data_IF_834563707476
#
_entry.id   IF_834563707476
#
_cell.length_a   1.000
_cell.length_b   1.000
_cell.length_c   1.000
_cell.angle_alpha   90.00
_cell.angle_beta   90.00
_cell.angle_gamma   90.00
#
_symmetry.space_group_name_H-M   'P 1'
#
loop_
_entity.id
_entity.type
_entity.pdbx_description
1 polymer ?
#
# COMPACT_ATOMS: atom_id res chain seq x y z
N UNK A 1 -4.32 -19.39 -2.03
CA UNK A 1 -4.56 -17.78 -2.91
C UNK A 1 -4.99 -16.53 -1.25
N UNK A 2 -5.39 -15.37 -1.74
CA UNK A 2 -5.77 -14.56 -0.34
C UNK A 2 -7.47 -14.36 -0.38
N UNK A 3 -8.16 -14.89 -1.29
CA UNK A 3 -9.42 -15.09 -1.57
C UNK A 3 -10.00 -16.23 -0.39
N UNK A 4 -9.09 -17.35 -0.24
CA UNK A 4 -8.90 -18.56 0.26
C UNK A 4 -8.64 -18.32 1.55
N UNK A 5 -7.35 -17.47 1.69
CA UNK A 5 -7.26 -17.12 3.30
C UNK A 5 -8.09 -16.06 4.03
N UNK A 6 -8.96 -15.02 3.26
CA UNK A 6 -10.25 -14.14 3.26
C UNK A 6 -11.23 -15.18 4.36
N UNK A 7 -11.52 -16.08 3.11
CA UNK A 7 -12.81 -16.93 3.59
C UNK A 7 -12.05 -17.98 4.83
N UNK A 8 -10.95 -18.60 4.38
CA UNK A 8 -10.60 -19.69 5.76
C UNK A 8 -11.06 -18.59 7.23
N UNK A 9 -10.12 -17.45 6.81
CA UNK A 9 -10.24 -16.33 8.72
C UNK A 9 -11.24 -16.29 8.70
N UNK A 10 -12.56 -16.02 7.98
CA UNK A 10 -13.69 -15.43 8.16
C UNK A 10 -14.84 -16.63 8.61
N UNK A 11 -14.25 -17.81 7.99
CA UNK A 11 -15.37 -18.58 8.69
C UNK A 11 -14.72 -19.54 9.96
N UNK A 12 -13.76 -18.93 10.61
CA UNK A 12 -13.21 -19.56 11.61
C UNK A 12 -13.89 -18.25 12.66
N UNK A 13 -13.70 -16.98 12.61
CA UNK A 13 -14.14 -15.60 13.02
C UNK A 13 -15.52 -15.78 12.96
N UNK A 14 -16.50 -16.56 11.83
CA UNK A 14 -18.23 -16.92 12.03
C UNK A 14 -18.28 -17.62 13.05
N UNK A 15 -17.75 -18.69 13.03
CA UNK A 15 -17.86 -20.14 14.08
C UNK A 15 -17.84 -19.87 15.49
N UNK A 16 -16.38 -18.82 15.66
CA UNK A 16 -16.22 -18.27 17.19
C UNK A 16 -17.33 -17.25 17.42
N UNK A 17 -18.02 -16.57 16.67
CA UNK A 17 -18.85 -15.75 17.09
C UNK A 17 -20.24 -16.34 17.32
N UNK A 18 -21.36 -15.62 18.27
CA UNK A 18 -22.73 -16.06 18.65
C UNK A 18 -23.86 -15.81 18.31
N UNK A 19 -23.46 -14.52 17.20
CA UNK A 19 -24.67 -13.64 16.64
C UNK A 19 -24.14 -13.67 14.75
N UNK A 20 -24.86 -13.02 13.99
CA UNK A 20 -24.18 -12.63 12.50
C UNK A 20 -24.06 -11.64 12.76
N UNK A 21 -24.41 -10.45 13.94
CA UNK A 21 -24.31 -9.37 14.26
C UNK A 21 -22.75 -9.04 15.19
N UNK A 22 -22.49 -10.12 15.91
CA UNK A 22 -21.44 -10.22 16.74
C UNK A 22 -20.21 -10.41 15.51
N UNK A 23 -20.31 -11.25 14.45
CA UNK A 23 -19.15 -11.58 13.25
C UNK A 23 -19.00 -10.27 12.58
N UNK A 24 -19.81 -9.46 12.37
CA UNK A 24 -20.21 -8.57 11.46
C UNK A 24 -19.34 -7.07 11.94
N UNK A 25 -19.44 -7.39 13.41
CA UNK A 25 -19.32 -6.21 13.70
C UNK A 25 -17.71 -6.27 14.58
N UNK A 26 -17.30 -7.51 14.89
CA UNK A 26 -16.14 -7.77 15.25
C UNK A 26 -14.97 -8.13 14.18
N UNK A 27 -15.08 -8.39 12.70
CA UNK A 27 -14.69 -8.15 11.78
C UNK A 27 -14.30 -7.04 11.15
N UNK A 28 -15.56 -6.10 11.51
CA UNK A 28 -15.21 -4.56 11.47
C UNK A 28 -13.85 -3.94 12.51
N UNK A 29 -13.78 -3.93 13.75
CA UNK A 29 -13.57 -3.84 14.50
C UNK A 29 -12.19 -4.52 14.34
N UNK A 30 -11.89 -5.75 13.82
CA UNK A 30 -10.83 -6.09 13.87
C UNK A 30 -10.28 -5.74 12.22
N UNK A 31 -10.76 -5.61 11.34
CA UNK A 31 -10.00 -5.09 10.27
C UNK A 31 -9.73 -3.32 10.32
N UNK A 32 -10.23 -2.73 11.10
CA UNK A 32 -9.81 -1.44 12.30
C UNK A 32 -8.99 -1.12 13.03
N UNK A 33 -8.63 -2.38 13.77
CA UNK A 33 -7.23 -2.55 14.33
C UNK A 33 -6.24 -2.77 13.64
N UNK A 34 -6.49 -3.55 12.32
CA UNK A 34 -5.41 -3.85 11.85
C UNK A 34 -4.94 -2.68 11.00
N UNK A 35 -5.81 -1.98 10.50
CA UNK A 35 -5.59 -0.61 9.53
C UNK A 35 -4.66 0.24 10.27
N UNK A 36 -5.38 0.25 11.47
CA UNK A 36 -4.70 1.84 12.79
C UNK A 36 -3.95 1.04 12.88
N UNK A 37 -2.85 0.02 13.18
CA UNK A 37 -1.59 -0.19 14.20
C UNK A 37 -1.16 -0.80 13.12
N UNK A 38 -1.50 -1.39 11.54
CA UNK A 38 -0.27 -1.97 10.64
C UNK A 38 0.11 -3.14 10.78
N UNK A 39 -0.64 -4.09 11.64
CA UNK A 39 -0.85 -5.43 11.42
C UNK A 39 -1.46 -6.52 11.06
N UNK A 40 -1.71 -7.52 10.65
CA UNK A 40 -2.14 -8.23 9.87
C UNK A 40 -3.35 -8.65 10.02
N UNK A 41 -4.79 -8.72 9.55
CA UNK A 41 -6.06 -9.30 9.80
C UNK A 41 -6.40 -10.27 9.95
N UNK A 42 -5.39 -11.64 9.54
CA UNK A 42 -5.51 -12.75 9.78
C UNK A 42 -5.07 -13.38 11.11
N UNK A 43 -4.00 -12.67 11.51
CA UNK A 43 -3.13 -12.48 12.95
C UNK A 43 -4.25 -12.21 13.93
N UNK A 44 -5.14 -11.10 14.57
CA UNK A 44 -5.62 -10.48 15.11
C UNK A 44 -7.29 -11.09 14.69
N UNK A 45 -7.43 -11.67 13.57
CA UNK A 45 -8.56 -12.94 13.77
C UNK A 45 -8.83 -13.75 14.11
N UNK A 46 -7.68 -14.31 14.12
CA UNK A 46 -7.16 -15.63 14.66
C UNK A 46 -6.89 -15.69 16.10
N UNK A 47 -6.29 -14.43 16.45
CA UNK A 47 -6.63 -14.25 17.78
C UNK A 47 -7.97 -14.02 18.86
N UNK A 48 -8.57 -13.66 18.31
CA UNK A 48 -10.01 -13.52 18.60
C UNK A 48 -11.00 -14.58 18.26
N UNK A 49 -10.36 -15.50 17.12
CA UNK A 49 -11.38 -17.17 16.81
C UNK A 49 -11.02 -18.05 17.80
N UNK A 50 -9.15 -17.94 18.14
CA UNK A 50 -9.12 -18.67 19.30
C UNK A 50 -9.54 -18.59 20.25
N UNK A 51 -9.32 -17.24 21.20
CA UNK A 51 -9.47 -16.80 22.11
C UNK A 51 -11.19 -16.73 22.95
N UNK A 52 -11.99 -16.57 22.12
CA UNK A 52 -13.49 -15.97 22.38
C UNK A 52 -13.88 -16.78 23.85
N UNK A 53 -14.49 -18.08 23.14
CA UNK A 53 -14.93 -19.11 23.97
C UNK A 53 -14.48 -19.15 25.27
N UNK A 54 -13.15 -19.37 25.26
CA UNK A 54 -12.53 -19.40 27.00
C UNK A 54 -13.02 -17.79 27.65
N UNK A 55 -12.71 -17.08 26.79
CA UNK A 55 -12.71 -15.64 27.14
C UNK A 55 -14.10 -15.42 27.71
N UNK A 56 -14.95 -16.38 27.32
CA UNK A 56 -16.52 -16.25 27.36
C UNK A 56 -16.86 -16.94 28.90
N UNK A 57 -16.13 -17.74 29.12
CA UNK A 57 -16.00 -18.63 30.36
C UNK A 57 -15.53 -17.88 31.42
N UNK A 58 -14.49 -17.17 31.43
CA UNK A 58 -14.27 -16.55 32.06
C UNK A 58 -14.58 -15.13 32.29
N UNK A 59 -15.85 -14.94 31.69
CA UNK A 59 -16.54 -14.17 31.98
C UNK A 59 -16.56 -12.69 30.78
N UNK A 60 -15.78 -12.47 30.39
CA UNK A 60 -15.74 -11.50 29.23
C UNK A 60 -16.41 -11.60 27.85
N UNK A 61 -16.44 -10.69 27.53
CA UNK A 61 -17.40 -10.20 25.95
C UNK A 61 -16.52 -10.38 24.42
N UNK A 62 -16.94 -10.50 23.79
CA UNK A 62 -16.48 -10.25 22.31
C UNK A 62 -15.76 -8.74 22.61
N UNK A 63 -15.89 -7.61 23.00
CA UNK A 63 -15.55 -6.57 23.13
C UNK A 63 -14.53 -6.37 24.31
N UNK A 64 -14.18 -6.74 25.15
CA UNK A 64 -12.63 -7.16 25.88
C UNK A 64 -12.14 -8.09 25.09
N UNK A 65 -12.50 -8.67 24.09
CA UNK A 65 -11.50 -9.69 23.64
C UNK A 65 -11.13 -9.01 21.81
N UNK A 66 -12.09 -7.92 21.48
CA UNK A 66 -11.21 -6.82 20.92
C UNK A 66 -10.47 -5.59 21.59
N UNK A 67 -10.54 -5.75 22.55
CA UNK A 67 -9.94 -4.22 23.61
C UNK A 67 -8.70 -4.80 23.34
N UNK A 68 -8.59 -5.79 23.92
CA UNK A 68 -7.09 -6.99 24.25
C UNK A 68 -6.04 -6.95 22.46
N UNK A 69 -6.78 -7.44 21.62
CA UNK A 69 -6.37 -7.56 20.35
C UNK A 69 -5.55 -5.83 20.24
N UNK A 70 -6.44 -5.50 20.39
CA UNK A 70 -6.03 -3.80 19.67
C UNK A 70 -4.64 -3.69 20.88
N UNK A 71 -4.85 -3.75 22.06
CA UNK A 71 -3.80 -3.50 23.22
C UNK A 71 -2.70 -4.20 22.91
N UNK A 72 -2.53 -4.93 22.05
CA UNK A 72 -1.77 -6.38 22.16
C UNK A 72 -0.69 -5.87 20.66
N UNK A 73 -1.46 -5.61 19.24
CA UNK A 73 -1.25 -5.12 18.38
C UNK A 73 -0.70 -3.44 18.34
N UNK A 74 -1.25 -2.75 19.18
CA UNK A 74 -0.72 -1.32 19.20
C UNK A 74 0.46 -2.09 19.93
N UNK A 75 1.09 -2.29 20.86
CA UNK A 75 2.07 -2.12 22.17
C UNK A 75 3.33 -2.83 21.06
N UNK A 76 3.02 -4.24 19.78
CA UNK A 76 3.66 -4.58 19.14
C UNK A 76 4.46 -3.80 18.34
N UNK A 77 3.86 -2.83 17.66
CA UNK A 77 4.07 -1.85 16.72
C UNK A 77 5.05 -0.18 17.41
N UNK A 78 4.13 -0.20 18.29
CA UNK A 78 5.39 0.78 19.75
C UNK A 78 6.80 0.07 19.63
N UNK A 79 6.57 -1.51 20.18
CA UNK A 79 7.85 -2.16 20.29
C UNK A 79 9.06 -2.26 19.12
N UNK A 80 8.34 -1.85 17.74
CA UNK A 80 9.26 -1.88 16.54
C UNK A 80 9.29 -3.41 16.12
N UNK A 81 8.28 -4.06 16.47
CA UNK A 81 8.21 -5.44 16.10
C UNK A 81 7.45 -5.38 14.33
N UNK A 82 8.70 -5.97 13.48
CA UNK A 82 8.13 -6.63 12.40
C UNK A 82 6.60 -7.19 12.30
N UNK A 83 6.28 -6.96 10.96
CA UNK A 83 4.76 -7.84 10.80
C UNK A 83 4.92 -9.47 11.44
N UNK A 84 5.77 -10.00 10.70
CA UNK A 84 6.47 -11.42 11.35
C UNK A 84 5.99 -11.90 12.77
N UNK A 85 7.08 -11.06 13.40
CA UNK A 85 7.54 -11.13 14.38
C UNK A 85 6.20 -10.92 15.42
N UNK A 86 5.38 -9.48 15.00
CA UNK A 86 4.11 -9.35 15.55
C UNK A 86 3.09 -10.45 15.23
N UNK A 87 3.02 -10.94 14.32
CA UNK A 87 1.74 -12.19 13.93
C UNK A 87 2.66 -13.64 14.46
N UNK A 88 4.39 -13.74 15.32
CA UNK A 88 4.53 -14.86 16.30
C UNK A 88 3.97 -14.32 17.50
N UNK A 89 3.76 -13.42 18.05
CA UNK A 89 3.79 -12.88 19.36
C UNK A 89 2.05 -13.14 19.59
N UNK A 90 1.38 -12.54 18.62
CA UNK A 90 0.08 -12.84 18.56
C UNK A 90 -0.45 -14.20 18.54
N UNK A 91 -0.09 -14.81 18.21
CA UNK A 91 -0.14 -16.15 18.17
C UNK A 91 0.08 -16.68 19.13
N UNK A 92 1.01 -16.60 20.08
CA UNK A 92 1.59 -16.90 21.57
C UNK A 92 0.33 -16.60 22.30
N UNK A 93 0.15 -15.07 22.31
CA UNK A 93 -1.32 -14.81 23.30
C UNK A 93 -2.23 -15.81 22.56
N UNK A 94 -2.54 -15.47 21.94
CA UNK A 94 -3.92 -16.89 21.13
C UNK A 94 -4.18 -17.83 21.88
N UNK A 95 -2.70 -18.23 21.98
CA UNK A 95 -2.91 -20.00 23.00
C UNK A 95 -2.75 -19.25 24.64
N UNK A 96 -2.33 -18.39 25.09
CA UNK A 96 -2.35 -18.04 26.39
C UNK A 96 -3.85 -17.75 26.77
N UNK A 97 -4.12 -17.09 25.89
CA UNK A 97 -5.82 -16.60 26.30
C UNK A 97 -6.91 -17.76 25.77
N UNK A 98 -6.50 -18.75 25.50
CA UNK A 98 -7.04 -20.09 24.77
C UNK A 98 -7.63 -20.67 26.12
N UNK A 99 -5.94 -21.24 27.25
CA UNK A 99 -5.19 -21.77 28.32
C UNK A 99 -6.18 -20.89 29.05
N UNK A 100 -6.17 -19.35 29.05
CA UNK A 100 -6.62 -18.85 30.47
C UNK A 100 -5.49 -18.49 31.02
N UNK A 101 -4.22 -18.71 30.77
CA UNK A 101 -2.64 -18.52 31.75
C UNK A 101 -1.81 -17.94 30.29
N UNK A 102 -0.87 -16.99 30.33
CA UNK A 102 0.40 -16.61 29.84
C UNK A 102 1.25 -17.33 30.88
N UNK A 103 2.00 -18.22 30.22
CA UNK A 103 3.06 -18.97 30.93
C UNK A 103 4.31 -18.50 30.32
N UNK A 104 5.96 -18.95 31.01
CA UNK A 104 6.92 -18.93 30.76
C UNK A 104 7.28 -18.34 29.76
N UNK A 105 6.83 -19.24 28.69
CA UNK A 105 6.90 -20.10 27.09
C UNK A 105 6.77 -18.57 26.11
N UNK A 106 5.01 -18.44 26.47
CA UNK A 106 4.27 -17.41 25.63
C UNK A 106 5.27 -15.77 26.45
N UNK A 107 5.19 -15.58 27.38
CA UNK A 107 5.91 -14.69 28.03
C UNK A 107 7.20 -14.13 27.48
N UNK A 108 8.21 -15.46 27.38
CA UNK A 108 9.28 -14.90 26.86
C UNK A 108 9.32 -14.55 25.50
N UNK A 109 8.69 -14.97 24.36
CA UNK A 109 8.32 -14.24 23.39
C UNK A 109 7.92 -12.81 23.24
N UNK A 110 6.69 -12.97 24.49
CA UNK A 110 6.29 -10.93 24.51
C UNK A 110 7.38 -10.44 24.74
N UNK A 111 8.16 -10.96 25.90
CA UNK A 111 9.15 -10.00 26.40
C UNK A 111 10.71 -9.62 25.18
N UNK A 112 10.85 -10.57 24.21
CA UNK A 112 11.55 -10.37 22.84
C UNK A 112 11.31 -9.13 22.23
N UNK A 113 9.89 -9.34 21.77
CA UNK A 113 9.68 -8.83 20.64
C UNK A 113 8.69 -7.64 20.98
N UNK A 114 8.18 -7.57 21.76
CA UNK A 114 6.64 -6.72 22.37
C UNK A 114 7.08 -6.31 24.28
N UNK A 115 8.09 -5.28 24.20
CA UNK A 115 9.07 -4.71 25.21
C UNK A 115 7.69 -3.58 25.58
N UNK A 116 6.99 -3.18 24.95
CA UNK A 116 5.66 -2.01 25.51
C UNK A 116 4.61 -3.13 26.02
N UNK A 117 4.48 -3.98 25.65
CA UNK A 117 3.04 -4.65 26.57
C UNK A 117 3.59 -5.37 27.50
N UNK A 118 4.86 -5.80 27.97
CA UNK A 118 5.37 -5.94 29.19
C UNK A 118 5.05 -5.33 30.21
N UNK A 119 5.73 -3.80 29.25
CA UNK A 119 5.25 -2.15 30.73
C UNK A 119 4.29 -2.47 30.65
N UNK A 120 3.16 -2.58 29.58
CA UNK A 120 1.37 -2.31 29.65
C UNK A 120 1.30 -3.35 30.60
N UNK A 121 1.06 -4.44 30.70
CA UNK A 121 0.83 -5.56 31.47
C UNK A 121 1.69 -4.92 33.51
N UNK A 122 2.37 -4.61 33.66
CA UNK A 122 3.24 -4.23 35.07
C UNK A 122 2.69 -3.23 34.99
N UNK A 123 2.30 -2.21 34.72
CA UNK A 123 1.58 -1.04 34.73
C UNK A 123 -0.13 -0.85 35.39
N UNK A 124 -0.37 -2.22 34.27
CA UNK A 124 -2.29 -2.34 34.68
C UNK A 124 -2.11 -2.96 35.76
N UNK A 125 -1.09 -4.14 36.25
CA UNK A 125 -1.23 -4.81 37.11
C UNK A 125 -1.00 -4.00 38.42
N UNK A 126 -0.06 -3.21 38.35
CA UNK A 126 0.55 -2.18 39.62
C UNK A 126 1.87 -3.11 39.90
N UNK A 127 2.44 -4.17 39.27
CA UNK A 127 3.38 -4.89 39.53
C UNK A 127 5.10 -4.21 39.22
N UNK A 128 6.27 -4.85 39.75
CA UNK A 128 7.41 -4.47 38.91
C UNK A 128 7.85 -5.13 37.49
N UNK A 129 7.85 -4.60 36.59
CA UNK A 129 8.39 -5.32 35.43
C UNK A 129 9.24 -6.55 35.91
N UNK A 130 10.34 -6.59 36.85
CA UNK A 130 11.02 -7.71 36.96
C UNK A 130 10.41 -9.05 37.62
N UNK A 131 8.80 -8.31 37.99
CA UNK A 131 8.22 -9.81 38.73
C UNK A 131 7.45 -10.49 38.02
N UNK A 132 7.29 -10.10 36.60
CA UNK A 132 6.60 -10.69 35.83
C UNK A 132 6.95 -11.76 35.18
N UNK A 133 8.17 -12.28 34.90
CA UNK A 133 8.74 -13.26 34.51
C UNK A 133 8.63 -14.91 35.68
N UNK A 134 8.78 -14.41 36.90
CA UNK A 134 8.46 -15.27 38.05
C UNK A 134 7.25 -15.26 38.11
N UNK A 135 6.16 -14.49 37.74
CA UNK A 135 4.99 -14.44 37.97
C UNK A 135 4.23 -15.56 37.00
N UNK A 136 4.86 -15.22 35.65
CA UNK A 136 4.88 -16.30 34.31
C UNK A 136 5.11 -17.71 34.74
N UNK A 137 6.05 -17.75 34.99
CA UNK A 137 6.59 -19.01 35.57
C UNK A 137 6.16 -19.70 36.57
N UNK A 138 5.19 -19.14 37.37
CA UNK A 138 4.75 -19.92 38.36
C UNK A 138 2.81 -19.94 38.10
N UNK A 139 2.59 -19.56 36.87
CA UNK A 139 1.52 -19.72 36.24
C UNK A 139 0.31 -18.69 36.72
N UNK A 140 0.84 -17.25 37.55
CA UNK A 140 -0.22 -16.51 37.97
C UNK A 140 -0.28 -15.35 37.44
N UNK A 141 0.10 -15.21 35.95
CA UNK A 141 -0.46 -14.59 34.92
C UNK A 141 -1.84 -15.11 34.24
N UNK A 142 -2.69 -15.11 34.68
CA UNK A 142 -4.19 -15.59 34.60
C UNK A 142 -4.81 -14.62 33.81
N UNK A 143 -5.57 -15.19 32.91
CA UNK A 143 -6.54 -14.38 31.98
C UNK A 143 -7.53 -13.06 32.77
N UNK A 144 -7.98 -13.66 33.82
CA UNK A 144 -8.46 -12.36 34.89
C UNK A 144 -7.16 -11.09 35.62
N UNK A 145 -6.27 -11.51 35.45
CA UNK A 145 -5.09 -10.48 35.58
C UNK A 145 -4.61 -9.72 34.41
N UNK A 146 -4.45 -10.54 33.44
CA UNK A 146 -3.89 -9.69 32.41
C UNK A 146 -4.73 -9.32 31.47
N UNK A 147 -5.88 -9.60 31.29
CA UNK A 147 -7.22 -8.95 30.46
C UNK A 147 -7.44 -7.58 30.74
N UNK A 148 -7.76 -7.41 32.42
CA UNK A 148 -8.04 -5.96 32.66
C UNK A 148 -6.75 -5.30 32.70
N UNK A 149 -5.34 -5.31 32.37
CA UNK A 149 -4.28 -4.90 32.93
C UNK A 149 -4.18 -4.56 31.56
N UNK A 150 -4.23 -4.78 30.40
CA UNK A 150 -4.03 -4.62 28.98
C UNK A 150 -5.31 -3.83 28.87
N UNK A 151 -6.67 -3.99 28.65
CA UNK A 151 -7.90 -3.31 28.51
C UNK A 151 -7.62 -1.65 29.71
N UNK A 152 -6.65 -1.70 30.88
CA UNK A 152 -6.89 -0.60 31.20
C UNK A 152 -5.40 0.00 30.56
N UNK A 153 -4.47 -0.19 30.12
CA UNK A 153 -3.63 0.88 29.10
C UNK A 153 -4.07 1.37 27.78
N UNK A 154 -4.44 0.76 27.46
CA UNK A 154 -5.17 1.19 25.64
C UNK A 154 -5.38 2.13 25.50
N UNK A 155 -6.22 3.06 26.54
CA UNK A 155 -5.58 4.31 25.77
C UNK A 155 -4.57 5.57 25.79
N UNK A 156 -3.68 4.54 26.78
CA UNK A 156 -2.43 5.58 26.80
C UNK A 156 -1.70 4.69 25.89
N UNK A 157 -1.71 3.47 25.54
CA UNK A 157 -0.52 2.65 23.84
C UNK A 157 -1.46 3.19 22.37
N UNK A 158 -2.66 3.91 22.44
CA UNK A 158 -3.58 4.27 21.68
C UNK A 158 -2.39 5.79 21.24
N UNK A 159 -2.55 6.58 22.50
CA UNK A 159 -2.14 7.86 22.19
C UNK A 159 -0.55 7.93 21.81
N UNK A 160 0.26 7.09 22.40
CA UNK A 160 1.83 6.57 22.02
C UNK A 160 1.73 6.24 20.78
N UNK A 161 1.25 5.42 20.10
CA UNK A 161 1.10 4.96 18.51
C UNK A 161 0.76 6.09 18.01
N UNK A 162 -0.47 7.00 17.82
CA UNK A 162 -0.68 8.08 16.81
C UNK A 162 0.31 8.90 17.14
N UNK A 163 1.85 8.93 18.06
CA UNK A 163 2.75 9.99 17.88
C UNK A 163 3.80 9.58 17.10
N UNK A 164 3.94 8.07 16.60
CA UNK A 164 5.10 7.53 16.53
C UNK A 164 4.48 7.66 14.16
N UNK A 165 5.56 7.94 13.69
CA UNK A 165 6.02 8.08 12.35
C UNK A 165 5.21 6.53 11.59
N UNK A 166 4.42 7.06 10.46
CA UNK A 166 4.13 5.79 9.65
C UNK A 166 5.66 4.90 9.09
N UNK A 167 5.84 3.63 9.53
CA UNK A 167 6.79 2.76 8.47
C UNK A 167 6.42 2.54 6.94
N UNK A 168 7.03 2.43 6.37
CA UNK A 168 6.72 1.76 4.88
C UNK A 168 6.68 -0.17 5.13
N UNK A 169 6.81 -0.74 6.61
CA UNK A 169 6.26 -2.04 6.23
C UNK A 169 5.16 -2.04 7.07
N UNK A 170 4.52 -1.27 7.65
CA UNK A 170 3.29 -0.88 7.89
C UNK A 170 2.25 -0.93 6.92
N UNK A 171 2.66 0.55 6.16
CA UNK A 171 2.10 0.74 4.84
C UNK A 171 1.56 -0.70 4.13
N UNK A 172 2.91 -1.12 3.99
CA UNK A 172 2.25 -2.70 2.97
C UNK A 172 1.50 -3.54 3.58
N UNK A 173 1.38 -3.74 5.27
CA UNK A 173 0.53 -4.66 5.69
C UNK A 173 -0.88 -4.25 5.44
N UNK A 174 -1.05 -2.35 5.75
CA UNK A 174 -2.41 -2.28 5.42
C UNK A 174 -3.10 -2.24 4.30
N UNK A 175 -2.10 -2.17 3.08
CA UNK A 175 -2.46 -2.29 1.77
C UNK A 175 -2.55 -3.78 1.56
N UNK A 176 -1.71 -5.10 1.80
CA UNK A 176 -2.33 -6.34 1.70
C UNK A 176 -3.66 -6.41 2.75
N UNK A 177 -3.85 -6.22 4.06
CA UNK A 177 -5.17 -6.52 4.48
C UNK A 177 -6.42 -5.79 3.75
N UNK A 178 -6.38 -4.49 3.17
CA UNK A 178 -7.08 -3.68 2.16
C UNK A 178 -7.59 -4.94 1.28
N UNK A 179 -6.48 -5.37 0.48
CA UNK A 179 -6.53 -6.49 -0.60
C UNK A 179 -7.10 -7.39 -0.59
N UNK A 180 -6.78 -8.35 0.46
CA UNK A 180 -7.19 -9.88 0.89
C UNK A 180 -8.97 -9.72 1.30
N UNK A 181 -9.46 -8.62 1.89
CA UNK A 181 -10.61 -8.14 2.13
C UNK A 181 -11.53 -7.88 0.70
N UNK A 182 -11.06 -6.78 0.32
CA UNK A 182 -11.52 -6.45 -1.26
C UNK A 182 -11.64 -7.53 -2.10
N UNK A 183 -10.55 -8.95 -2.53
CA UNK A 183 -10.95 -10.03 -3.07
C UNK A 183 -11.64 -10.73 -2.61
N UNK A 184 -11.82 -10.63 -1.24
CA UNK A 184 -12.84 -11.58 -0.54
C UNK A 184 -14.32 -11.03 -0.95
N UNK A 185 -14.41 -10.20 -1.67
CA UNK A 185 -15.81 -9.66 -1.32
C UNK A 185 -16.22 -8.95 -0.59
N UNK A 186 -15.43 -8.25 0.04
CA UNK A 186 -15.69 -7.20 1.66
C UNK A 186 -15.39 -5.61 1.10
N UNK A 187 -15.77 -5.39 -0.38
CA UNK A 187 -15.57 -4.45 -0.92
C UNK A 187 -16.78 -2.92 -0.21
N UNK A 188 -17.47 -2.73 -0.64
CA UNK A 188 -18.32 -1.34 -0.49
C UNK A 188 -18.90 -1.46 1.14
N UNK A 189 -19.15 -2.49 1.77
CA UNK A 189 -19.58 -2.71 2.94
C UNK A 189 -18.83 -2.40 3.92
N UNK A 190 -17.50 -2.79 3.95
CA UNK A 190 -16.65 -2.31 5.05
C UNK A 190 -15.59 -1.37 4.41
N UNK A 191 -15.50 -0.50 3.19
CA UNK A 191 -15.23 0.57 3.39
C UNK A 191 -13.57 0.36 2.41
N UNK A 192 -13.32 -1.19 2.01
CA UNK A 192 -11.84 -1.51 2.04
C UNK A 192 -11.35 -0.61 0.70
N UNK A 193 -12.09 -0.36 -0.18
CA UNK A 193 -11.52 0.04 -1.81
C UNK A 193 -11.36 1.81 -1.54
N UNK A 194 -12.29 2.39 -0.66
CA UNK A 194 -11.52 3.92 0.08
C UNK A 194 -10.20 3.31 0.88
N UNK A 195 -10.36 2.56 1.71
CA UNK A 195 -9.00 2.72 2.48
C UNK A 195 -7.64 2.45 1.80
N UNK A 196 -8.34 1.37 0.37
CA UNK A 196 -6.80 1.23 -0.52
C UNK A 196 -6.45 2.25 -1.08
N UNK A 197 -7.49 2.89 -1.28
CA UNK A 197 -7.55 4.36 -2.06
C UNK A 197 -6.30 5.42 -0.97
N UNK A 198 -6.49 5.62 0.21
CA UNK A 198 -6.44 6.46 0.66
C UNK A 198 -4.58 5.93 1.07
N UNK A 199 -4.39 4.60 1.21
CA UNK A 199 -3.03 4.28 1.28
C UNK A 199 -2.50 4.13 0.00
N UNK A 200 -2.40 3.95 -1.14
CA UNK A 200 -1.62 4.28 -2.42
C UNK A 200 -1.91 6.00 -2.33
N UNK A 201 -2.24 6.57 -1.95
CA UNK A 201 -2.37 8.05 -1.62
C UNK A 201 -1.18 8.33 -0.67
N UNK A 202 -0.97 7.88 0.44
CA UNK A 202 0.12 7.91 1.17
C UNK A 202 0.87 7.66 1.10
N UNK A 203 1.20 5.90 0.41
CA UNK A 203 2.48 5.98 0.20
C UNK A 203 3.11 6.89 -1.65
N UNK A 204 2.07 7.56 -2.40
CA UNK A 204 2.43 8.62 -2.73
C UNK A 204 3.16 9.92 -2.33
N UNK A 205 2.57 9.87 -0.72
CA UNK A 205 3.44 11.24 -0.52
C UNK A 205 4.77 11.02 0.30
N UNK A 206 5.31 9.47 0.68
CA UNK A 206 6.48 9.27 1.21
C UNK A 206 7.72 8.29 -0.17
N UNK A 207 7.62 9.50 -1.40
CA UNK A 207 7.84 9.07 -2.52
C UNK A 207 9.58 8.67 -1.85
N UNK A 208 10.17 8.95 -1.22
CA UNK A 208 11.81 8.29 -0.88
C UNK A 208 11.90 6.90 -0.34
N UNK A 209 10.60 6.18 0.31
CA UNK A 209 10.80 4.86 0.14
C UNK A 209 9.66 3.99 -0.50
N UNK A 210 9.23 4.60 -1.91
CA UNK A 210 8.50 4.10 -2.76
C UNK A 210 9.23 2.94 -3.47
N UNK A 211 10.32 2.95 -3.91
CA UNK A 211 10.72 2.02 -4.78
C UNK A 211 10.95 0.55 -3.76
N UNK A 212 10.90 0.40 -2.47
CA UNK A 212 11.26 -0.87 -1.55
C UNK A 212 9.35 -1.05 -1.47
N UNK A 213 8.57 -0.05 -1.38
CA UNK A 213 7.51 -0.38 -0.98
C UNK A 213 6.72 -1.02 -2.14
N UNK A 214 6.55 -0.34 -3.33
CA UNK A 214 5.92 -0.64 -4.50
C UNK A 214 6.65 -2.46 -5.09
N UNK A 215 8.37 -2.55 -5.05
CA UNK A 215 8.44 -3.84 -5.20
C UNK A 215 8.08 -4.76 -4.22
N UNK A 216 7.80 -4.48 -2.55
CA UNK A 216 7.36 -5.44 -1.84
C UNK A 216 5.53 -5.48 -2.14
N UNK A 217 4.94 -4.92 -2.63
CA UNK A 217 3.74 -4.58 -3.03
C UNK A 217 3.37 -5.96 -4.33
N UNK A 218 3.97 -5.40 -5.20
CA UNK A 218 4.35 -6.55 -6.45
C UNK A 218 4.41 -7.76 -6.08
N UNK A 219 5.36 -7.87 -5.58
CA UNK A 219 5.80 -8.98 -5.14
C UNK A 219 4.84 -10.12 -3.79
N UNK A 220 4.14 -9.40 -3.13
CA UNK A 220 3.45 -10.00 -2.23
C UNK A 220 1.90 -10.25 -2.61
N UNK A 221 1.47 -8.92 -3.81
CA UNK A 221 0.09 -9.25 -4.15
C UNK A 221 0.54 -10.19 -5.36
N UNK A 222 1.32 -10.22 -6.10
CA UNK A 222 1.44 -11.11 -7.06
C UNK A 222 1.41 -12.92 -6.41
N UNK A 223 2.62 -12.76 -5.58
CA UNK A 223 2.32 -13.97 -5.11
C UNK A 223 1.60 -14.61 -3.89
N UNK A 224 0.50 -14.01 -3.49
CA UNK A 224 -0.28 -14.25 -2.77
C UNK A 224 -1.66 -14.25 -3.69
N UNK A 225 -2.04 -13.14 -4.80
CA UNK A 225 -3.06 -13.30 -5.69
C UNK A 225 -3.53 -14.80 -6.79
N UNK A 226 -2.37 -14.59 -7.15
CA UNK A 226 -2.20 -15.86 -8.83
C UNK A 226 -1.50 -16.71 -8.16
N UNK A 227 -0.97 -16.91 -7.26
CA UNK A 227 -0.20 -18.44 -6.88
C UNK A 227 0.60 -18.79 -7.87
N UNK A 228 0.57 -20.53 -8.42
CA UNK A 228 1.67 -21.15 -9.18
C UNK A 228 0.79 -20.39 -10.44
N UNK A 229 -0.05 -19.79 -10.89
CA UNK A 229 -0.50 -19.21 -12.07
C UNK A 229 0.15 -17.75 -12.50
N UNK A 230 0.58 -17.58 -11.45
CA UNK A 230 1.40 -16.29 -11.77
C UNK A 230 2.38 -16.09 -12.57
N UNK A 231 3.27 -17.16 -13.09
CA UNK A 231 4.21 -16.77 -13.91
C UNK A 231 3.78 -16.55 -15.37
N UNK A 232 2.93 -17.09 -15.93
CA UNK A 232 2.40 -16.59 -17.29
C UNK A 232 1.78 -15.08 -17.02
N UNK A 233 1.33 -14.64 -16.54
CA UNK A 233 0.69 -13.11 -15.89
C UNK A 233 1.72 -12.20 -15.37
N UNK A 234 2.84 -12.89 -14.61
CA UNK A 234 3.50 -12.10 -14.26
C UNK A 234 4.61 -11.91 -15.78
N UNK A 235 5.27 -12.77 -16.24
CA UNK A 235 5.52 -12.40 -17.88
C UNK A 235 4.95 -11.66 -18.66
N UNK A 236 3.47 -11.22 -18.78
CA UNK A 236 2.95 -10.59 -19.51
C UNK A 236 2.69 -8.95 -19.28
N UNK A 237 3.07 -9.45 -17.63
CA UNK A 237 2.69 -7.87 -17.04
C UNK A 237 4.13 -7.33 -17.07
N UNK A 238 5.45 -8.00 -16.84
CA UNK A 238 7.01 -7.50 -17.02
C UNK A 238 6.94 -6.98 -18.32
N UNK A 239 6.48 -7.50 -19.52
CA UNK A 239 6.32 -7.34 -20.73
C UNK A 239 5.49 -6.14 -20.87
N UNK A 240 4.34 -6.30 -20.45
CA UNK A 240 3.74 -4.43 -20.96
C UNK A 240 4.78 -3.36 -20.28
N UNK A 241 4.94 -3.31 -18.53
CA UNK A 241 5.45 -2.57 -18.23
C UNK A 241 6.96 -2.26 -18.62
N UNK A 242 7.46 -3.17 -19.60
CA UNK A 242 8.76 -2.78 -20.36
C UNK A 242 8.95 -1.87 -21.47
N UNK A 243 7.94 -2.70 -21.97
CA UNK A 243 7.37 -1.75 -23.49
C UNK A 243 6.65 -0.51 -23.37
N UNK A 244 5.75 -0.32 -22.04
CA UNK A 244 5.93 1.44 -21.70
C UNK A 244 6.54 1.84 -21.48
N UNK A 245 7.61 1.47 -20.77
CA UNK A 245 8.50 2.15 -20.28
C UNK A 245 9.98 2.90 -21.48
N UNK A 246 9.99 1.80 -22.16
CA UNK A 246 10.53 1.73 -23.36
C UNK A 246 10.01 2.73 -24.34
N UNK A 247 9.07 3.00 -24.28
CA UNK A 247 8.39 3.89 -25.25
C UNK A 247 8.27 5.27 -24.46
N UNK A 248 8.04 5.74 -23.14
CA UNK A 248 8.14 6.75 -22.54
C UNK A 248 9.27 7.27 -22.75
N UNK A 249 10.69 6.32 -22.62
CA UNK A 249 12.20 6.48 -22.57
C UNK A 249 12.65 7.49 -24.17
N UNK A 250 11.43 6.61 -25.13
CA UNK A 250 12.06 7.24 -26.52
C UNK A 250 11.45 8.65 -26.56
N UNK A 251 10.03 8.77 -26.28
CA UNK A 251 9.50 10.25 -26.74
C UNK A 251 10.16 10.91 -25.66
N UNK A 252 10.28 11.05 -24.30
CA UNK A 252 11.32 11.93 -23.75
C UNK A 252 13.09 12.23 -24.69
N UNK A 253 13.15 11.01 -24.75
CA UNK A 253 14.89 11.15 -25.65
C UNK A 253 14.49 12.14 -27.16
N UNK A 254 13.04 12.09 -27.60
CA UNK A 254 12.64 12.81 -28.91
C UNK A 254 12.51 14.28 -28.27
N UNK A 255 11.52 14.26 -27.17
CA UNK A 255 11.63 15.65 -26.70
C UNK A 255 12.77 16.41 -26.13
N UNK A 256 13.40 16.23 -25.89
CA UNK A 256 14.83 16.67 -25.01
C UNK A 256 15.70 16.95 -26.45
N UNK A 257 15.31 15.69 -27.68
CA UNK A 257 16.38 16.30 -28.60
C UNK A 257 15.06 17.42 -29.04
N UNK A 258 13.98 18.03 -29.17
CA UNK A 258 13.54 18.93 -29.61
C UNK A 258 14.02 20.48 -28.79
N UNK A 259 13.97 20.31 -27.60
CA UNK A 259 14.34 21.36 -26.84
C UNK A 259 15.44 22.19 -27.13
N UNK A 260 16.68 21.02 -27.22
CA UNK A 260 18.46 20.93 -27.98
C UNK A 260 18.03 22.01 -29.16
N UNK A 261 17.29 21.69 -30.24
CA UNK A 261 17.46 22.14 -31.36
C UNK A 261 16.51 23.56 -31.24
N UNK A 262 15.48 23.51 -30.70
CA UNK A 262 15.06 25.27 -30.15
C UNK A 262 15.94 25.76 -29.94
N UNK A 263 16.84 25.20 -28.89
CA UNK A 263 17.68 26.36 -27.99
C UNK A 263 18.83 26.81 -29.05
N UNK A 264 19.30 25.98 -30.10
CA UNK A 264 20.21 25.85 -30.76
C UNK A 264 19.50 27.31 -32.58
N UNK A 265 18.43 27.33 -32.48
CA UNK A 265 17.21 27.77 -33.54
C UNK A 265 17.83 29.22 -32.98
N UNK A 266 17.12 29.49 -31.34
CA UNK A 266 16.99 30.90 -30.97
C UNK A 266 18.28 30.94 -31.03
N UNK A 267 19.42 31.03 -30.61
CA UNK A 267 20.73 31.30 -30.75
C UNK A 267 20.88 31.61 -32.06
N UNK A 268 20.96 30.95 -33.13
CA UNK A 268 21.10 31.26 -34.28
C UNK A 268 19.99 32.42 -35.02
N UNK A 269 18.91 32.57 -34.50
CA UNK A 269 17.99 33.83 -34.92
C UNK A 269 18.88 35.07 -34.64
N UNK A 270 19.36 35.06 -32.81
CA UNK A 270 20.14 36.05 -32.59
C UNK A 270 20.94 36.57 -33.05
N UNK A 271 22.33 35.84 -33.76
CA UNK A 271 23.21 35.70 -34.70
C UNK A 271 22.77 36.35 -35.92
N UNK A 272 21.80 36.01 -36.41
CA UNK A 272 21.34 36.40 -37.70
C UNK A 272 20.57 38.08 -37.73
N UNK A 273 20.17 38.65 -35.97
CA UNK A 273 19.50 39.70 -35.91
C UNK A 273 20.69 40.15 -35.67
N UNK A 274 22.27 40.04 -34.73
CA UNK A 274 23.24 41.28 -34.76
C UNK A 274 23.67 40.87 -36.71
N UNK A 275 23.56 39.92 -37.26
CA UNK A 275 24.05 40.41 -38.65
C UNK A 275 23.78 41.27 -39.61
N UNK A 276 21.89 41.43 -39.69
CA UNK A 276 21.41 42.39 -39.82
C UNK A 276 22.09 43.91 -39.20
N UNK A 277 21.93 43.99 -38.36
CA UNK A 277 22.24 44.98 -37.20
C UNK A 277 23.77 45.58 -38.06
N UNK A 278 24.94 44.69 -38.31
CA UNK A 278 25.84 45.39 -38.39
C UNK A 278 25.86 45.27 -39.96
N UNK A 279 25.09 44.70 -41.10
CA UNK A 279 24.77 45.00 -42.44
C UNK A 279 24.16 46.17 -42.67
N UNK A 280 23.47 46.81 -42.22
CA UNK A 280 22.66 47.82 -42.72
C UNK A 280 23.32 49.15 -43.24
N UNK A 281 22.93 49.44 -44.05
CA UNK A 281 23.34 50.54 -45.17
C UNK A 281 24.46 50.11 -46.17
N UNK A 282 24.44 48.35 -45.80
CA UNK A 282 25.29 48.12 -47.17
C UNK A 282 24.42 47.31 -47.89
N UNK A 283 25.63 46.33 -48.98
CA UNK A 283 24.88 45.91 -50.31
C UNK A 283 24.39 44.63 -49.36
N UNK A 284 25.22 44.23 -48.38
CA UNK A 284 24.92 42.81 -47.71
C UNK A 284 23.89 42.78 -46.93
N UNK A 285 22.87 44.05 -46.50
CA UNK A 285 21.88 43.86 -46.17
C UNK A 285 20.82 42.94 -46.63
N UNK A 286 20.60 43.25 -47.68
CA UNK A 286 19.11 42.23 -48.64
C UNK A 286 19.61 40.77 -47.83
N UNK A 287 20.97 40.25 -47.85
CA UNK A 287 21.59 38.87 -48.09
C UNK A 287 21.30 38.64 -45.92
N UNK A 288 21.58 39.66 -45.47
CA UNK A 288 21.30 39.15 -44.08
C UNK A 288 19.96 39.28 -43.65
N UNK A 289 19.28 39.77 -44.12
CA UNK A 289 17.70 39.80 -43.81
C UNK A 289 16.76 38.68 -44.39
N UNK A 290 17.41 37.78 -45.64
CA UNK A 290 16.90 36.82 -45.99
C UNK A 290 17.26 35.73 -44.80
N UNK A 291 18.78 35.66 -44.51
CA UNK A 291 18.94 34.78 -43.77
C UNK A 291 18.34 34.78 -42.10
N UNK A 292 17.82 36.21 -41.90
CA UNK A 292 17.06 36.33 -40.48
C UNK A 292 15.83 35.52 -41.00
N UNK A 293 15.17 35.85 -42.05
CA UNK A 293 13.98 35.00 -42.55
C UNK A 293 13.84 33.63 -42.76
N UNK A 294 14.84 32.99 -42.91
CA UNK A 294 15.18 31.60 -42.78
C UNK A 294 15.51 31.03 -41.53
N UNK A 295 16.19 31.92 -40.54
CA UNK A 295 16.60 31.21 -39.38
C UNK A 295 14.82 31.46 -38.59
N UNK A 296 14.60 32.58 -38.52
CA UNK A 296 12.95 32.51 -38.21
C UNK A 296 11.93 31.55 -38.13
N UNK A 297 11.96 30.79 -39.43
CA UNK A 297 11.01 29.99 -40.36
C UNK A 297 12.02 28.42 -39.30
N UNK A 298 12.94 28.35 -39.33
CA UNK A 298 13.86 27.41 -38.76
C UNK A 298 13.43 26.88 -37.63
N UNK A 299 13.37 28.29 -36.69
CA UNK A 299 12.92 28.70 -35.20
C UNK A 299 11.52 27.89 -35.33
N UNK A 300 10.54 28.11 -36.04
CA UNK A 300 9.63 27.84 -36.46
C UNK A 300 9.00 26.35 -36.04
N UNK A 301 9.81 25.72 -37.38
CA UNK A 301 9.75 24.49 -37.48
C UNK A 301 9.84 23.78 -36.02
N UNK A 302 10.89 24.32 -35.14
CA UNK A 302 11.68 23.41 -34.07
C UNK A 302 10.16 23.59 -33.30
N UNK A 303 10.01 24.91 -32.85
CA UNK A 303 8.56 25.39 -31.89
C UNK A 303 7.87 23.96 -32.29
N UNK A 304 7.46 23.97 -33.65
CA UNK A 304 6.31 22.89 -34.08
C UNK A 304 6.66 21.44 -33.19
N UNK A 305 8.24 21.17 -33.89
CA UNK A 305 8.61 19.93 -33.88
C UNK A 305 8.49 19.62 -32.25
N UNK A 306 9.01 20.77 -31.08
CA UNK A 306 8.97 20.29 -29.85
C UNK A 306 7.40 20.28 -29.32
N UNK A 307 6.49 21.19 -29.82
CA UNK A 307 4.67 20.93 -29.18
C UNK A 307 4.36 19.67 -29.84
N UNK A 308 4.61 19.31 -30.95
CA UNK A 308 4.84 18.00 -31.59
C UNK A 308 4.96 16.66 -30.49
N UNK A 309 6.43 16.49 -30.10
CA UNK A 309 7.17 15.70 -29.25
C UNK A 309 6.42 15.32 -28.02
N UNK A 310 5.70 16.68 -27.21
CA UNK A 310 5.32 17.28 -25.99
C UNK A 310 4.18 16.95 -25.78
N UNK A 311 2.99 17.07 -27.13
CA UNK A 311 1.83 16.10 -27.12
C UNK A 311 1.89 14.28 -27.97
N UNK A 312 2.82 14.39 -28.38
CA UNK A 312 3.58 12.60 -28.77
C UNK A 312 4.02 12.16 -26.96
N UNK A 313 4.46 12.76 -26.24
CA UNK A 313 5.36 12.48 -24.79
C UNK A 313 3.78 12.40 -23.94
N UNK A 314 2.39 13.29 -24.16
CA UNK A 314 1.37 13.51 -23.25
C UNK A 314 0.81 12.14 -23.55
N UNK A 315 0.32 11.53 -25.00
CA UNK A 315 -0.35 10.36 -25.31
C UNK A 315 0.28 8.95 -25.23
N UNK A 316 1.62 9.35 -25.28
CA UNK A 316 1.98 7.95 -24.38
C UNK A 316 2.05 7.84 -23.28
N UNK A 317 2.09 8.50 -22.51
CA UNK A 317 1.57 8.50 -21.06
C UNK A 317 0.42 8.00 -21.11
N UNK A 318 -0.63 8.72 -21.38
CA UNK A 318 -1.72 8.64 -21.67
C UNK A 318 -2.08 6.82 -22.16
N UNK A 319 -1.63 6.83 -22.93
CA UNK A 319 -1.68 5.19 -23.89
C UNK A 319 -1.35 4.33 -23.38
N UNK A 320 -0.06 4.71 -22.39
CA UNK A 320 0.43 3.65 -21.10
C UNK A 320 -0.42 3.27 -20.32
N UNK A 321 -1.26 4.45 -19.73
CA UNK A 321 -2.22 4.18 -18.91
C UNK A 321 -3.87 2.89 -19.83
N UNK A 322 -3.71 3.57 -20.86
CA UNK A 322 -4.60 2.69 -21.41
C UNK A 322 -4.73 1.00 -22.03
N UNK A 323 -3.17 0.81 -21.94
CA UNK A 323 -2.85 -0.78 -21.92
C UNK A 323 -2.86 -1.16 -21.14
N UNK A 324 -2.55 -0.74 -19.79
CA UNK A 324 -2.56 -1.07 -17.86
C UNK A 324 -3.94 -0.83 -18.12
N UNK A 325 -5.19 0.00 -18.31
CA UNK A 325 -6.58 -0.72 -18.45
C UNK A 325 -6.85 -1.78 -18.99
N UNK A 326 -6.50 -1.80 -20.25
CA UNK A 326 -6.54 -3.17 -21.43
C UNK A 326 -6.35 -4.45 -20.93
N UNK A 327 -4.89 -4.70 -20.25
CA UNK A 327 -4.21 -5.50 -19.45
C UNK A 327 -4.98 -5.82 -18.33
N UNK A 328 -5.65 -4.95 -17.25
CA UNK A 328 -6.49 -5.44 -16.17
C UNK A 328 -7.75 -6.28 -16.65
N UNK A 329 -8.41 -6.36 -17.96
CA UNK A 329 -9.19 -7.30 -18.25
C UNK A 329 -8.58 -8.79 -18.64
N UNK A 330 -7.10 -8.76 -18.84
CA UNK A 330 -6.67 -9.70 -19.12
C UNK A 330 -5.94 -10.51 -17.16
N UNK A 331 -6.40 -9.78 -16.07
CA UNK A 331 -5.70 -9.64 -15.01
C UNK A 331 -6.34 -9.86 -13.92
N UNK A 332 -7.59 -9.48 -13.90
CA UNK A 332 -8.40 -10.17 -12.80
C UNK A 332 -9.04 -8.75 -12.18
N UNK A 333 -9.35 -7.79 -12.96
CA UNK A 333 -10.42 -6.66 -12.60
C UNK A 333 -9.18 -5.22 -11.53
N UNK A 334 -9.78 -4.83 -10.77
CA UNK A 334 -9.10 -3.74 -9.12
C UNK A 334 -7.82 -4.45 -8.79
N UNK A 335 -7.73 -5.60 -8.40
CA UNK A 335 -6.61 -6.72 -7.98
C UNK A 335 -5.41 -6.55 -8.83
N UNK A 336 -5.43 -6.71 -10.26
CA UNK A 336 -4.83 -6.41 -11.67
C UNK A 336 -4.20 -5.10 -11.57
N UNK A 337 -5.32 -4.00 -11.46
CA UNK A 337 -4.96 -2.51 -11.51
C UNK A 337 -4.24 -2.32 -10.49
N UNK A 338 -4.37 -2.77 -9.49
CA UNK A 338 -3.40 -2.05 -8.11
C UNK A 338 -1.83 -2.57 -8.32
N UNK A 339 -2.01 -4.19 -8.89
CA UNK A 339 -0.16 -4.40 -9.21
C UNK A 339 0.50 -4.05 -10.50
N UNK A 340 -0.66 -3.68 -11.65
CA UNK A 340 -0.38 -2.94 -13.05
C UNK A 340 0.12 -1.76 -12.97
N UNK A 341 -0.47 -0.77 -11.86
CA UNK A 341 -0.25 0.41 -11.82
C UNK A 341 0.93 0.49 -10.43
N UNK A 342 1.10 -0.36 -9.39
CA UNK A 342 2.79 -0.57 -8.40
C UNK A 342 3.77 -0.61 -9.59
N UNK A 343 3.67 -1.65 -10.30
CA UNK A 343 5.12 -2.34 -11.20
C UNK A 343 5.02 -0.74 -12.03
N UNK A 344 3.87 -0.52 -12.93
CA UNK A 344 4.31 0.44 -13.83
C UNK A 344 4.95 1.94 -12.91
N UNK A 345 4.60 1.83 -11.58
CA UNK A 345 4.80 3.14 -11.38
C UNK A 345 6.68 2.81 -10.29
N UNK A 346 6.90 2.07 -10.13
CA UNK A 346 7.97 1.35 -9.87
C UNK A 346 8.72 1.52 -10.56
N UNK A 347 8.66 1.22 -12.16
CA UNK A 347 9.44 1.47 -13.23
C UNK A 347 9.72 2.80 -13.27
N UNK A 348 8.65 3.97 -13.12
CA UNK A 348 9.12 5.16 -13.67
C UNK A 348 9.89 6.11 -12.15
N UNK A 349 10.04 5.42 -11.04
CA UNK A 349 10.23 6.36 -9.70
C UNK A 349 11.59 6.88 -9.90
N UNK A 350 12.44 6.61 -10.93
CA UNK A 350 13.62 7.43 -11.51
C UNK A 350 13.19 8.52 -11.05
N UNK A 351 12.13 9.19 -11.35
CA UNK A 351 11.40 10.65 -11.74
C UNK A 351 10.46 10.45 -10.36
N UNK A 352 10.97 11.13 -9.34
CA UNK A 352 10.31 11.45 -8.13
C UNK A 352 8.96 12.07 -8.28
N UNK A 353 8.56 13.09 -9.14
CA UNK A 353 7.27 13.60 -9.82
C UNK A 353 6.54 12.92 -9.87
N UNK A 354 6.74 12.16 -11.26
CA UNK A 354 6.13 11.14 -12.04
C UNK A 354 6.04 10.18 -11.16
N UNK A 355 6.38 9.80 -10.24
CA UNK A 355 5.94 9.11 -9.63
C UNK A 355 5.03 8.97 -8.48
N UNK A 356 5.27 10.31 -7.79
CA UNK A 356 3.92 10.66 -6.98
C UNK A 356 2.63 10.80 -7.80
N UNK A 357 3.04 11.50 -8.99
CA UNK A 357 1.86 11.70 -9.99
C UNK A 357 1.12 10.62 -10.53
N UNK A 358 1.73 9.38 -10.73
CA UNK A 358 1.30 7.63 -11.32
C UNK A 358 0.42 7.52 -9.68
N UNK A 359 1.51 7.09 -8.62
CA UNK A 359 0.79 6.59 -7.58
C UNK A 359 -0.52 7.55 -7.04
N UNK A 360 -1.00 8.69 -7.48
CA UNK A 360 -2.28 9.53 -6.85
C UNK A 360 -3.21 8.82 -8.43
N UNK A 361 -2.74 9.35 -9.71
CA UNK A 361 -3.44 8.68 -10.87
C UNK A 361 -3.92 7.11 -10.27
N UNK A 362 -3.63 6.26 -9.89
CA UNK A 362 -3.87 5.05 -9.42
C UNK A 362 -4.90 5.08 -8.28
N UNK A 363 -4.43 5.42 -7.63
CA UNK A 363 -5.51 5.56 -6.42
C UNK A 363 -6.50 6.07 -6.68
N UNK A 364 -6.95 7.36 -7.42
CA UNK A 364 -8.33 8.18 -8.13
C UNK A 364 -8.87 6.72 -8.55
N UNK A 365 -8.09 6.40 -10.06
CA UNK A 365 -8.68 4.97 -10.83
C UNK A 365 -9.28 3.65 -10.00
N UNK A 366 -8.56 3.47 -8.97
CA UNK A 366 -8.88 2.31 -8.02
C UNK A 366 -10.38 2.94 -7.58
N UNK A 367 -10.73 4.15 -6.91
CA UNK A 367 -11.46 4.18 -6.34
C UNK A 367 -12.93 4.92 -7.70
N UNK A 368 -12.40 4.61 -8.43
CA UNK A 368 -13.56 5.24 -9.54
C UNK A 368 -14.07 3.62 -9.93
N UNK A 369 -12.85 3.14 -10.09
CA UNK A 369 -13.43 1.48 -10.35
C UNK A 369 -14.10 0.78 -9.63
N UNK A 370 -14.15 1.16 -8.07
CA UNK A 370 -14.82 0.53 -7.24
C UNK A 370 -16.23 1.22 -7.10
N UNK A 371 -16.55 2.58 -7.62
CA UNK A 371 -18.31 3.10 -7.99
C UNK A 371 -18.81 2.37 -8.70
N UNK A 372 -17.87 1.56 -9.80
CA UNK A 372 -18.51 1.14 -11.42
C UNK A 372 -18.72 0.33 -10.95
N UNK A 373 -18.15 -0.76 -10.04
CA UNK A 373 -18.14 -2.10 -9.93
C UNK A 373 -18.52 -3.16 -8.82
N UNK A 374 -19.47 -2.21 -7.50
CA UNK A 374 -19.35 -2.09 -6.05
C UNK A 374 -19.58 -3.54 -5.85
N UNK A 375 -20.45 -4.47 -6.46
CA UNK A 375 -20.37 -5.86 -6.38
C UNK A 375 -20.27 -6.91 -6.82
N UNK A 376 -18.98 -6.89 -7.66
CA UNK A 376 -18.44 -7.99 -8.01
C UNK A 376 -18.13 -8.85 -6.55
N UNK A 377 -18.69 -9.98 -6.91
CA UNK A 377 -18.63 -11.11 -6.29
C UNK A 377 -17.59 -12.61 -6.43
N UNK A 378 -16.39 -12.87 -5.87
CA UNK A 378 -15.50 -13.69 -6.20
C UNK A 378 -15.57 -14.42 -7.65
N UNK A 379 -16.87 -14.83 -7.88
CA UNK A 379 -17.62 -16.00 -8.89
C UNK A 379 -17.23 -14.83 -10.36
N UNK A 380 -17.46 -13.95 -9.69
CA UNK A 380 -17.67 -12.82 -11.49
C UNK A 380 -16.41 -12.25 -11.55
N UNK A 381 -15.56 -12.14 -10.50
CA UNK A 381 -13.95 -11.56 -11.02
C UNK A 381 -13.41 -12.63 -11.81
N UNK A 382 -13.46 -14.05 -11.33
CA UNK A 382 -13.17 -15.10 -11.69
C UNK A 382 -13.34 -15.92 -13.08
N UNK A 383 -14.75 -15.20 -13.57
CA UNK A 383 -15.22 -15.24 -14.90
C UNK A 383 -14.87 -14.30 -15.34
N UNK A 384 -13.92 -13.53 -15.52
CA UNK A 384 -13.62 -12.20 -16.59
C UNK A 384 -12.53 -12.49 -16.63
N UNK A 385 -11.74 -13.96 -15.96
CA UNK A 385 -9.88 -14.54 -16.29
C UNK A 385 -10.64 -14.98 -17.63
N UNK A 386 -11.53 -15.37 -18.21
CA UNK A 386 -11.02 -16.17 -19.42
C UNK A 386 -11.20 -15.15 -20.90
#
# INVERSE_FOLDING_TARGET
SLADEWSSVNARLKQASQSSDEFSSSQKVLMDISQRTGTAFSDNAALFARSAASMREYGYSAGDVLKVTEAISTGLKISGASTAEAGSVITQFSQALAQGVLRGEEFNSVNESGDRIVRALAAGMGVARKDLKAMADDGKLTADKVVPALISQLGILRDEYAAMPETVSSSITKVENAFMAWVGGANEASGVTKTLSGMLNGVAGQIDNVATAVGALVAVGVARYFGNMASGAMSATAGLVTAARNEVALAEAQFRGTQIATARARAAVYRAQQAVAAARGTEMQIAAEARLAATQERLNRNIAARTAAQNALNSTTAVGSRLMSGALGLVGGVPGLVMLGAAAWYTLYQNQEQARESARQYALTIDEIAHKTPSMSLPEASDNEG
#
